data_IF_936591809208
#
_entry.id   IF_936591809208
#
_cell.length_a   1.000
_cell.length_b   1.000
_cell.length_c   1.000
_cell.angle_alpha   90.00
_cell.angle_beta   90.00
_cell.angle_gamma   90.00
#
_symmetry.space_group_name_H-M   'P 1'
#
loop_
_entity.id
_entity.type
_entity.pdbx_description
1 polymer ?
#
# COMPACT_ATOMS: atom_id res chain seq x y z
N UNK A 1 1.48 -17.04 -43.09
CA UNK A 1 1.76 -16.33 -41.39
C UNK A 1 1.81 -14.75 -41.58
N UNK A 2 0.67 -13.98 -40.99
CA UNK A 2 0.69 -12.89 -41.08
C UNK A 2 1.12 -12.25 -39.45
N UNK A 3 2.13 -11.72 -39.89
CA UNK A 3 2.70 -10.68 -38.81
C UNK A 3 2.12 -9.84 -37.85
N UNK A 4 1.54 -9.58 -37.04
CA UNK A 4 0.74 -8.76 -36.57
C UNK A 4 1.66 -7.76 -36.47
N UNK A 5 1.80 -6.66 -36.99
CA UNK A 5 2.69 -5.34 -36.38
C UNK A 5 2.09 -4.72 -35.43
N UNK A 6 3.11 -4.68 -34.63
CA UNK A 6 3.34 -3.77 -33.68
C UNK A 6 2.28 -2.36 -33.73
N UNK A 7 1.46 -2.11 -33.06
CA UNK A 7 0.63 -0.68 -33.11
C UNK A 7 2.05 -0.27 -32.44
N UNK A 8 2.23 0.96 -32.47
CA UNK A 8 2.78 1.83 -31.90
C UNK A 8 2.02 2.19 -30.44
N UNK A 9 2.49 1.83 -29.04
CA UNK A 9 1.97 2.10 -28.20
C UNK A 9 1.66 3.83 -27.95
N UNK A 10 0.14 3.49 -28.31
CA UNK A 10 -0.48 4.54 -28.12
C UNK A 10 -0.45 4.59 -26.39
N UNK A 11 -0.35 5.54 -25.89
CA UNK A 11 -0.84 6.13 -24.02
C UNK A 11 -2.10 5.65 -23.87
N UNK A 12 -2.05 4.47 -23.09
CA UNK A 12 -3.04 3.81 -22.54
C UNK A 12 -3.63 4.68 -21.73
N UNK A 13 -4.39 5.22 -21.74
CA UNK A 13 -5.34 6.24 -21.04
C UNK A 13 -5.63 5.37 -19.51
N UNK A 14 -5.21 6.30 -18.30
CA UNK A 14 -5.91 5.56 -16.55
C UNK A 14 -6.74 5.38 -16.66
N UNK A 15 -7.28 4.08 -15.97
CA UNK A 15 -8.30 3.33 -15.58
C UNK A 15 -9.25 4.78 -14.87
N UNK A 16 -10.22 4.70 -15.62
CA UNK A 16 -11.85 5.58 -14.99
C UNK A 16 -12.47 4.91 -13.88
N UNK A 17 -12.87 5.35 -13.15
CA UNK A 17 -13.50 4.08 -12.05
C UNK A 17 -14.91 3.91 -13.02
N UNK A 18 -15.74 4.38 -13.41
CA UNK A 18 -16.76 3.29 -14.39
C UNK A 18 -16.41 2.04 -15.84
N UNK A 19 -14.82 2.83 -15.65
CA UNK A 19 -14.28 1.33 -16.34
C UNK A 19 -13.97 0.61 -15.75
N UNK A 20 -13.49 0.39 -14.87
CA UNK A 20 -12.83 -0.30 -12.96
C UNK A 20 -14.29 -1.37 -12.51
N UNK A 21 -15.18 -0.37 -12.38
CA UNK A 21 -16.51 -1.16 -12.38
C UNK A 21 -17.27 -2.02 -13.26
N UNK A 22 -17.13 -1.55 -14.53
CA UNK A 22 -17.28 -2.70 -15.80
C UNK A 22 -16.54 -3.88 -15.60
N UNK A 23 -15.08 -3.73 -15.50
CA UNK A 23 -14.22 -4.53 -16.29
C UNK A 23 -14.08 -5.82 -14.83
N UNK A 24 -14.51 -5.51 -13.60
CA UNK A 24 -14.48 -6.05 -12.33
C UNK A 24 -15.88 -6.59 -11.60
N UNK A 25 -17.19 -6.08 -11.70
CA UNK A 25 -18.14 -6.17 -11.04
C UNK A 25 -19.14 -7.15 -12.14
N UNK A 26 -18.78 -8.01 -11.68
CA UNK A 26 -20.00 -8.99 -12.61
C UNK A 26 -21.25 -8.55 -13.05
N UNK A 27 -22.01 -9.12 -14.19
CA UNK A 27 -23.33 -8.75 -14.05
C UNK A 27 -24.08 -9.48 -13.12
N UNK A 28 -23.68 -10.36 -12.85
CA UNK A 28 -24.44 -11.23 -12.24
C UNK A 28 -25.00 -10.51 -10.64
N UNK A 29 -25.93 -10.82 -10.30
CA UNK A 29 -26.52 -10.40 -8.86
C UNK A 29 -25.90 -10.90 -7.65
N UNK A 30 -24.84 -9.78 -7.28
CA UNK A 30 -24.02 -10.11 -6.43
C UNK A 30 -24.82 -10.95 -5.07
N UNK A 31 -23.54 -11.75 -4.63
CA UNK A 31 -24.27 -12.82 -3.21
C UNK A 31 -24.13 -10.93 -2.43
N UNK A 32 -25.13 -11.36 -2.00
CA UNK A 32 -25.06 -10.05 -0.73
C UNK A 32 -24.47 -9.68 0.06
N UNK A 33 -22.78 -10.75 0.10
CA UNK A 33 -21.90 -10.74 1.43
C UNK A 33 -20.54 -9.79 0.79
N UNK A 34 -20.92 -9.58 -0.47
CA UNK A 34 -19.05 -9.25 -1.32
C UNK A 34 -19.42 -8.27 -2.52
N UNK A 35 -19.90 -7.08 -2.73
CA UNK A 35 -19.95 -6.45 -3.65
C UNK A 35 -18.89 -5.40 -4.33
N UNK A 36 -17.93 -5.42 -3.42
CA UNK A 36 -16.26 -5.01 -3.34
C UNK A 36 -15.31 -5.61 -3.82
N UNK A 37 -15.26 -6.90 -3.60
CA UNK A 37 -14.32 -7.91 -3.49
C UNK A 37 -13.96 -8.49 -5.45
N UNK A 38 -12.94 -8.62 -5.72
CA UNK A 38 -12.52 -9.17 -6.90
C UNK A 38 -11.71 -10.66 -6.34
N UNK A 39 -12.10 -11.47 -7.04
CA UNK A 39 -11.45 -12.93 -7.21
C UNK A 39 -10.40 -13.05 -7.40
N UNK A 40 -9.39 -13.80 -6.77
CA UNK A 40 -8.05 -13.54 -7.09
C UNK A 40 -8.01 -14.30 -8.70
N UNK A 41 -8.75 -15.23 -8.82
CA UNK A 41 -8.28 -15.57 -10.07
C UNK A 41 -9.29 -14.77 -11.34
N UNK A 42 -9.75 -14.07 -11.10
CA UNK A 42 -10.18 -13.03 -11.96
C UNK A 42 -9.14 -12.44 -13.29
N UNK A 43 -9.50 -12.80 -14.68
CA UNK A 43 -8.60 -13.10 -15.42
C UNK A 43 -8.58 -11.46 -15.79
N UNK A 44 -9.37 -10.00 -15.43
CA UNK A 44 -8.73 -8.79 -15.77
C UNK A 44 -7.63 -8.05 -14.87
N UNK A 45 -7.75 -9.34 -13.52
CA UNK A 45 -6.29 -8.48 -12.54
C UNK A 45 -5.37 -8.31 -13.63
N UNK A 46 -4.83 -8.88 -15.05
CA UNK A 46 -3.66 -8.84 -15.49
C UNK A 46 -3.40 -7.59 -16.20
N UNK A 47 -4.54 -6.94 -16.34
CA UNK A 47 -4.85 -5.46 -16.99
C UNK A 47 -4.53 -4.61 -16.02
N UNK A 48 -4.50 -4.44 -14.61
CA UNK A 48 -3.46 -3.70 -13.93
C UNK A 48 -2.47 -3.21 -14.21
N UNK A 49 -1.93 -1.93 -14.30
CA UNK A 49 -0.59 -1.62 -14.75
C UNK A 49 -0.64 -0.09 -14.18
N UNK A 50 0.83 0.07 -14.15
CA UNK A 50 1.32 1.35 -13.95
C UNK A 50 1.54 2.23 -15.30
N UNK A 51 1.46 3.40 -15.12
CA UNK A 51 1.99 4.98 -16.02
C UNK A 51 3.18 4.26 -16.23
N UNK A 52 3.77 4.76 -17.32
CA UNK A 52 5.25 4.45 -17.46
C UNK A 52 6.21 5.33 -17.01
N UNK A 53 5.63 6.15 -16.24
CA UNK A 53 6.67 7.30 -15.08
C UNK A 53 6.81 6.20 -13.68
N UNK A 54 5.40 5.50 -13.27
CA UNK A 54 5.56 5.04 -12.33
C UNK A 54 6.13 3.65 -11.96
N UNK A 55 5.94 2.70 -13.41
CA UNK A 55 6.85 2.16 -13.64
C UNK A 55 8.17 2.03 -13.81
N UNK A 56 8.58 3.10 -14.12
CA UNK A 56 10.32 3.54 -14.41
C UNK A 56 10.74 4.37 -13.04
N UNK A 57 9.96 4.43 -12.01
CA UNK A 57 10.39 4.76 -10.48
C UNK A 57 10.45 3.60 -9.78
N UNK A 58 9.01 2.52 -10.17
CA UNK A 58 9.40 1.32 -9.43
C UNK A 58 10.59 0.47 -10.03
N UNK A 59 11.36 0.34 -11.40
CA UNK A 59 12.24 -0.17 -11.72
C UNK A 59 13.55 0.45 -10.89
N UNK A 60 13.53 1.56 -10.81
CA UNK A 60 14.69 2.17 -10.12
C UNK A 60 14.72 2.25 -8.47
N UNK A 61 13.87 1.82 -7.93
CA UNK A 61 13.13 1.51 -6.74
C UNK A 61 13.99 -0.17 -6.64
N UNK A 62 13.41 -0.64 -7.27
CA UNK A 62 13.93 -2.09 -7.23
C UNK A 62 15.80 -2.15 -7.55
N UNK A 63 16.37 -1.55 -8.35
CA UNK A 63 17.52 -1.29 -8.08
C UNK A 63 18.27 -1.45 -6.62
N UNK A 64 17.40 0.26 -6.32
CA UNK A 64 17.84 0.77 -4.70
C UNK A 64 17.77 -0.27 -3.71
N UNK A 65 16.61 -0.94 -3.72
CA UNK A 65 16.30 -2.54 -2.60
C UNK A 65 17.37 -3.29 -2.68
N UNK A 66 17.99 -3.58 -4.05
CA UNK A 66 19.31 -4.88 -4.34
C UNK A 66 20.34 -4.21 -3.90
N UNK A 67 20.12 -3.19 -3.82
CA UNK A 67 21.56 -2.27 -3.98
C UNK A 67 22.11 -1.96 -2.28
N UNK A 68 20.92 -1.51 -1.35
CA UNK A 68 21.39 -1.21 -0.30
C UNK A 68 20.83 -1.81 1.20
N UNK A 69 19.77 -3.45 0.59
CA UNK A 69 18.85 -4.01 1.54
C UNK A 69 19.61 -5.66 1.11
N UNK A 70 19.35 -6.01 2.52
CA UNK A 70 19.65 -7.56 2.57
C UNK A 70 18.83 -8.44 1.65
N UNK A 71 17.40 -7.94 1.69
CA UNK A 71 16.10 -8.51 1.36
C UNK A 71 15.28 -7.54 1.02
N UNK A 72 14.32 -7.17 -0.05
CA UNK A 72 13.12 -6.46 -0.24
C UNK A 72 12.28 -6.84 0.84
N UNK A 73 11.98 -7.83 1.77
CA UNK A 73 11.61 -7.91 2.95
C UNK A 73 12.01 -7.07 4.07
N UNK A 74 13.18 -7.08 4.20
CA UNK A 74 13.96 -6.34 5.13
C UNK A 74 13.09 -4.67 5.35
N UNK A 75 13.32 -4.14 3.85
CA UNK A 75 12.88 -2.99 3.48
C UNK A 75 11.53 -2.83 3.64
N UNK A 76 10.79 -3.72 3.17
CA UNK A 76 9.16 -3.58 3.27
C UNK A 76 8.91 -3.46 4.53
N UNK A 77 8.97 -4.64 6.00
CA UNK A 77 8.31 -4.67 6.64
C UNK A 77 9.07 -3.63 7.86
N UNK A 78 10.25 -2.76 7.82
CA UNK A 78 10.22 -1.68 8.10
C UNK A 78 10.02 -0.69 7.55
N UNK A 79 9.55 -0.55 6.29
CA UNK A 79 9.09 0.85 5.83
C UNK A 79 6.96 1.35 6.01
N UNK A 80 6.85 -0.44 6.27
CA UNK A 80 5.37 -0.80 6.26
C UNK A 80 5.32 -0.59 7.53
N UNK A 81 5.55 -1.58 8.67
CA UNK A 81 5.23 -1.95 9.83
C UNK A 81 6.50 -0.30 10.90
N UNK A 82 7.58 -0.72 10.60
CA UNK A 82 8.36 0.08 10.72
C UNK A 82 8.74 -0.30 13.09
N UNK A 83 8.74 0.90 13.14
CA UNK A 83 9.61 1.22 14.94
C UNK A 83 8.01 0.99 15.81
N UNK A 84 7.27 1.41 15.10
CA UNK A 84 5.91 1.23 15.74
C UNK A 84 5.44 -0.19 16.19
N UNK A 85 5.67 -1.43 15.29
CA UNK A 85 5.77 -2.94 15.80
C UNK A 85 7.12 -3.55 16.37
N UNK A 86 7.86 -2.55 16.79
CA UNK A 86 9.26 -3.02 17.22
C UNK A 86 10.15 -3.07 15.82
N UNK A 87 9.66 -2.90 14.54
CA UNK A 87 11.13 -3.14 13.60
C UNK A 87 12.35 -2.54 13.63
N UNK A 88 13.27 -2.27 13.68
CA UNK A 88 14.45 -0.99 13.69
C UNK A 88 15.40 -2.15 12.42
N UNK A 89 16.13 -1.20 12.02
CA UNK A 89 17.24 -1.01 10.87
C UNK A 89 18.18 -0.75 11.29
N UNK A 90 19.44 -2.19 11.08
CA UNK A 90 20.75 -2.75 11.45
C UNK A 90 21.02 -2.61 9.95
N UNK A 91 22.63 -2.24 10.55
CA UNK A 91 23.51 -2.49 9.43
C UNK A 91 24.46 -3.88 9.52
N UNK A 92 24.03 -4.59 8.15
CA UNK A 92 25.44 -5.55 8.86
C UNK A 92 26.43 -5.79 7.73
N UNK A 93 27.43 -6.45 7.55
CA UNK A 93 28.79 -6.51 6.42
C UNK A 93 27.90 -7.23 5.22
N UNK A 94 28.23 -6.81 3.86
CA UNK A 94 27.96 -7.87 2.73
C UNK A 94 28.86 -8.61 2.89
N UNK A 95 28.77 -9.90 2.54
CA UNK A 95 30.10 -10.86 2.10
C UNK A 95 30.17 -10.41 0.37
N UNK A 96 32.01 -10.40 0.73
CA UNK A 96 32.65 -10.07 -0.25
C UNK A 96 32.58 -10.16 -1.80
N UNK A 97 31.90 -11.03 -2.03
CA UNK A 97 31.57 -12.32 -3.28
C UNK A 97 31.06 -11.62 -4.24
N UNK A 98 29.68 -10.60 -3.90
CA UNK A 98 28.93 -10.03 -4.71
C UNK A 98 29.07 -8.36 -4.63
N UNK A 99 28.81 -7.65 -6.13
CA UNK A 99 29.25 -7.04 -6.76
C UNK A 99 29.38 -5.49 -6.29
N UNK A 100 30.63 -4.53 -6.53
CA UNK A 100 31.01 -3.41 -6.13
C UNK A 100 30.16 -2.43 -6.92
N UNK A 101 29.96 -2.65 -8.33
CA UNK A 101 29.61 -1.55 -9.48
C UNK A 101 28.32 -0.43 -8.94
N UNK A 102 27.54 -1.11 -8.35
CA UNK A 102 25.95 -0.22 -8.40
C UNK A 102 25.94 1.26 -7.58
N UNK A 103 26.93 1.16 -6.44
CA UNK A 103 26.72 1.86 -5.43
C UNK A 103 26.86 3.19 -6.15
N UNK A 104 27.65 4.02 -7.22
CA UNK A 104 27.80 4.93 -7.67
C UNK A 104 26.63 5.90 -8.18
N UNK A 105 25.27 5.02 -8.11
CA UNK A 105 24.28 5.61 -8.58
C UNK A 105 23.39 6.45 -7.52
N UNK A 106 23.93 6.65 -6.50
CA UNK A 106 23.13 7.21 -5.01
C UNK A 106 23.90 7.87 -4.25
N UNK A 107 25.25 8.39 -5.12
CA UNK A 107 25.75 9.55 -3.99
C UNK A 107 25.21 10.75 -3.78
N UNK A 108 25.33 11.33 -2.62
CA UNK A 108 24.47 12.19 -2.04
C UNK A 108 22.82 12.04 -1.60
N UNK A 109 22.31 10.66 -1.20
CA UNK A 109 21.56 10.48 -0.35
C UNK A 109 22.00 9.71 0.50
N UNK A 110 20.90 10.51 1.72
CA UNK A 110 21.54 10.06 3.56
C UNK A 110 21.15 8.64 4.03
N UNK A 111 20.17 7.97 2.95
CA UNK A 111 19.50 6.68 3.43
C UNK A 111 20.43 5.44 2.44
N UNK A 112 21.96 5.94 2.41
CA UNK A 112 22.59 4.66 2.14
C UNK A 112 23.49 3.97 3.04
N UNK A 113 23.14 2.64 3.02
CA UNK A 113 23.98 1.79 4.05
C UNK A 113 26.00 2.47 3.63
N UNK A 114 26.86 2.01 4.70
CA UNK A 114 28.30 2.29 4.54
C UNK A 114 28.74 1.41 3.39
N UNK A 115 29.89 1.66 2.58
CA UNK A 115 30.40 0.36 2.21
C UNK A 115 30.86 -0.51 2.41
N UNK A 116 30.31 -1.39 1.15
CA UNK A 116 30.65 -3.27 2.07
C UNK A 116 29.45 -3.41 2.72
N UNK A 117 28.45 -2.30 3.73
CA UNK A 117 27.50 -3.22 4.49
C UNK A 117 26.14 -2.56 3.33
N UNK A 118 24.71 -3.37 3.98
CA UNK A 118 23.67 -3.85 3.82
C UNK A 118 22.44 -3.09 5.08
N UNK A 119 21.76 -2.61 5.07
CA UNK A 119 20.16 -2.98 5.90
C UNK A 119 19.36 -4.18 5.80
N UNK A 120 18.93 -4.18 6.90
CA UNK A 120 18.58 -5.29 7.49
C UNK A 120 17.15 -5.32 8.33
N UNK A 121 15.98 -5.53 8.38
CA UNK A 121 15.50 -5.40 9.72
C UNK A 121 15.50 -6.24 11.13
N UNK A 122 15.04 -5.72 12.15
CA UNK A 122 15.46 -6.67 12.94
C UNK A 122 14.12 -6.32 13.98
N UNK A 123 13.11 -7.31 14.31
CA UNK A 123 13.17 -8.71 14.10
C UNK A 123 12.89 -8.98 12.10
N UNK A 124 13.67 -9.66 12.16
CA UNK A 124 13.13 -10.13 10.64
C UNK A 124 11.80 -10.53 9.91
N UNK A 125 11.46 -10.89 9.24
CA UNK A 125 10.37 -11.10 8.84
C UNK A 125 9.91 -12.67 9.68
N UNK A 126 10.61 -13.28 9.39
CA UNK A 126 10.24 -14.89 9.55
C UNK A 126 10.43 -14.90 11.03
N UNK A 127 11.04 -13.69 12.05
CA UNK A 127 11.09 -14.04 13.01
C UNK A 127 9.66 -13.03 13.94
N UNK A 128 9.09 -12.11 12.96
CA UNK A 128 8.16 -11.31 13.48
C UNK A 128 6.58 -12.09 13.31
N UNK A 129 6.51 -13.29 11.96
CA UNK A 129 5.89 -14.09 11.52
C UNK A 129 5.53 -14.95 12.75
N UNK A 130 6.35 -15.56 13.28
CA UNK A 130 6.83 -16.64 14.19
C UNK A 130 5.81 -16.20 15.46
N UNK A 131 6.62 -14.89 15.86
CA UNK A 131 6.06 -14.02 17.21
C UNK A 131 4.49 -13.73 17.35
N UNK A 132 4.17 -13.40 15.85
CA UNK A 132 2.60 -13.13 16.12
C UNK A 132 1.85 -14.63 15.84
N UNK A 133 2.43 -15.67 15.37
CA UNK A 133 1.61 -16.59 15.45
C UNK A 133 1.65 -17.46 16.57
N UNK A 134 2.83 -17.67 17.58
CA UNK A 134 3.04 -18.07 19.34
C UNK A 134 2.30 -17.40 19.67
N UNK A 135 1.72 -15.86 19.31
CA UNK A 135 0.97 -15.05 20.43
C UNK A 135 -0.09 -14.92 20.43
N UNK A 136 -0.76 -15.60 19.13
CA UNK A 136 -2.29 -15.28 18.65
C UNK A 136 -2.47 -13.83 18.15
N UNK A 137 -1.72 -13.05 17.69
CA UNK A 137 -1.44 -11.61 17.11
C UNK A 137 -1.27 -11.36 15.79
N UNK A 138 -2.41 -10.44 15.27
CA UNK A 138 -2.24 -10.06 13.63
C UNK A 138 -1.33 -8.46 13.79
N UNK A 139 -0.57 -8.17 13.03
CA UNK A 139 -0.01 -6.92 13.25
C UNK A 139 -1.13 -6.53 11.24
N UNK A 140 -1.49 -5.46 11.25
CA UNK A 140 -2.02 -5.01 10.28
C UNK A 140 -1.41 -3.56 10.29
N UNK A 141 -1.38 -3.37 8.95
CA UNK A 141 -0.76 -1.87 8.36
C UNK A 141 -1.39 -1.50 7.02
N UNK A 142 -2.18 -0.34 7.34
CA UNK A 142 -2.82 0.41 5.88
C UNK A 142 -2.41 1.41 5.33
N UNK A 143 -1.62 1.31 4.09
CA UNK A 143 -0.69 2.26 3.67
C UNK A 143 -1.05 2.83 2.20
N UNK A 144 -0.85 3.62 1.75
CA UNK A 144 -0.82 4.53 0.48
C UNK A 144 0.29 3.66 -0.41
N UNK A 145 -0.03 3.33 -1.32
CA UNK A 145 0.66 2.16 -2.04
C UNK A 145 1.92 3.00 -2.75
N UNK A 146 2.81 2.94 -2.52
CA UNK A 146 4.24 3.90 -3.43
C UNK A 146 4.38 4.11 -4.78
N UNK A 147 3.76 2.75 -5.12
CA UNK A 147 3.79 2.97 -6.77
C UNK A 147 2.31 2.19 -7.51
N UNK A 148 1.44 2.98 -7.20
CA UNK A 148 -0.02 2.71 -7.46
C UNK A 148 0.03 2.69 -8.64
N UNK A 149 -1.71 2.09 -9.26
CA UNK A 149 -1.48 1.78 -10.60
C UNK A 149 -1.92 3.28 -11.41
N UNK A 150 -2.13 2.95 -12.93
CA UNK A 150 -2.57 4.27 -13.51
C UNK A 150 -4.16 4.46 -13.60
N UNK A 151 -4.60 4.81 -12.76
CA UNK A 151 -5.69 5.10 -12.46
C UNK A 151 -6.27 6.75 -12.33
N UNK A 152 -7.09 7.25 -12.84
CA UNK A 152 -7.74 8.57 -12.70
C UNK A 152 -7.56 9.37 -11.95
N UNK A 153 -7.72 10.88 -11.59
CA UNK A 153 -7.41 11.47 -10.40
C UNK A 153 -8.77 11.34 -9.55
N UNK A 154 -8.50 11.48 -8.14
CA UNK A 154 -9.86 11.08 -7.34
C UNK A 154 -9.50 9.63 -6.80
N UNK A 155 -9.15 8.64 -7.57
CA UNK A 155 -8.86 6.72 -7.03
C UNK A 155 -7.59 7.01 -6.40
N UNK A 156 -7.41 6.55 -5.36
CA UNK A 156 -6.62 6.21 -4.38
C UNK A 156 -6.06 4.82 -4.33
N UNK A 157 -5.01 4.62 -4.40
CA UNK A 157 -4.74 3.18 -3.76
C UNK A 157 -3.87 3.08 -3.13
N UNK A 158 -4.45 1.91 -2.03
CA UNK A 158 -3.73 1.76 -0.91
C UNK A 158 -3.95 0.28 -0.95
N UNK A 159 -2.60 -0.21 0.24
CA UNK A 159 -2.69 -1.37 0.53
C UNK A 159 -2.66 -2.37 1.87
N UNK A 160 -3.46 -2.82 1.87
CA UNK A 160 -3.71 -3.91 3.52
C UNK A 160 -2.76 -4.69 3.65
N UNK A 161 -1.37 -4.38 4.77
CA UNK A 161 -0.60 -5.28 4.84
C UNK A 161 -0.71 -6.24 5.89
N UNK A 162 -0.37 -7.58 5.97
CA UNK A 162 -0.63 -8.46 7.25
C UNK A 162 0.77 -9.44 7.51
N UNK A 163 0.97 -9.32 8.69
CA UNK A 163 2.04 -10.14 9.07
C UNK A 163 1.54 -11.05 10.48
N UNK A 164 1.48 -12.19 10.66
CA UNK A 164 0.68 -13.27 11.45
C UNK A 164 -0.49 -13.78 11.09
N UNK A 165 -1.38 -14.06 12.62
CA UNK A 165 -2.32 -14.98 12.06
C UNK A 165 -2.41 -15.91 13.39
N UNK A 166 -3.49 -17.45 12.75
CA UNK A 166 -3.63 -18.38 12.99
C UNK A 166 -2.94 -19.37 12.42
N UNK A 167 -2.43 -18.88 11.41
CA UNK A 167 -1.40 -19.90 10.22
C UNK A 167 0.04 -18.76 9.47
N UNK A 168 0.82 -19.23 9.09
CA UNK A 168 1.36 -18.14 7.94
C UNK A 168 0.94 -18.15 6.92
N UNK A 169 -0.16 -19.15 5.94
CA UNK A 169 -0.71 -19.58 4.94
C UNK A 169 -2.46 -18.47 5.44
N UNK A 170 -2.48 -17.94 5.96
CA UNK A 170 -3.99 -17.34 6.04
C UNK A 170 -3.92 -15.86 5.29
N UNK A 171 -4.76 -15.82 4.41
CA UNK A 171 -5.00 -14.53 3.67
C UNK A 171 -5.54 -13.79 4.73
N UNK A 172 -5.72 -12.69 4.09
CA UNK A 172 -7.03 -10.98 4.95
C UNK A 172 -8.06 -11.83 4.67
N UNK A 173 -8.13 -11.58 6.06
CA UNK A 173 -10.04 -12.25 6.31
C UNK A 173 -10.78 -10.81 6.29
N UNK A 174 -12.15 -11.05 6.16
CA UNK A 174 -13.40 -10.39 5.82
C UNK A 174 -13.30 -9.55 6.77
N UNK A 175 -13.17 -9.92 8.29
CA UNK A 175 -13.23 -8.48 9.41
C UNK A 175 -11.83 -7.65 9.01
N UNK A 176 -10.75 -8.41 9.21
CA UNK A 176 -9.49 -7.16 8.46
C UNK A 176 -9.78 -6.57 7.32
N UNK A 177 -10.58 -7.07 6.28
CA UNK A 177 -10.91 -6.25 5.26
C UNK A 177 -11.98 -4.92 5.98
N UNK A 178 -13.16 -5.12 6.70
CA UNK A 178 -13.89 -4.61 7.43
C UNK A 178 -12.87 -3.37 8.07
N UNK A 179 -12.28 -3.89 9.01
CA UNK A 179 -11.52 -3.05 9.72
C UNK A 179 -10.79 -1.82 8.93
N UNK A 180 -9.94 -2.65 7.32
CA UNK A 180 -9.13 -1.28 6.76
C UNK A 180 -10.43 -0.52 6.46
N UNK A 181 -11.34 -0.41 5.59
CA UNK A 181 -12.40 0.20 4.97
C UNK A 181 -12.80 0.93 6.06
N UNK A 182 -13.07 0.67 7.12
CA UNK A 182 -13.41 1.58 7.98
C UNK A 182 -12.04 2.68 8.80
N UNK A 183 -10.81 1.83 8.55
CA UNK A 183 -9.93 2.95 9.02
C UNK A 183 -9.72 4.11 8.15
N UNK A 184 -10.12 3.50 6.79
CA UNK A 184 -10.41 4.55 5.83
C UNK A 184 -10.91 5.95 5.37
N UNK A 185 -12.47 5.21 6.18
CA UNK A 185 -13.02 6.43 6.08
C UNK A 185 -12.79 7.63 7.54
N UNK A 186 -11.76 6.75 8.16
CA UNK A 186 -11.43 7.77 9.56
C UNK A 186 -10.46 8.41 9.03
N UNK A 187 -9.25 8.03 8.54
CA UNK A 187 -7.90 8.06 8.01
C UNK A 187 -7.70 10.19 8.37
N UNK A 188 -7.42 10.62 9.22
CA UNK A 188 -7.05 11.45 9.44
C UNK A 188 -5.06 11.63 8.54
N UNK A 189 -4.71 12.88 9.02
CA UNK A 189 -3.29 12.41 8.58
C UNK A 189 -2.38 11.75 9.39
N UNK A 190 -2.46 11.30 10.82
CA UNK A 190 -1.86 10.95 11.35
C UNK A 190 -1.65 8.76 11.93
N UNK A 191 -2.70 8.45 10.81
CA UNK A 191 -2.97 6.75 11.10
C UNK A 191 -2.40 5.92 10.53
N UNK A 192 -1.49 5.04 10.74
CA UNK A 192 -0.22 3.95 10.14
C UNK A 192 -0.71 3.03 10.37
N UNK A 193 -0.89 2.36 11.42
CA UNK A 193 -1.75 1.09 11.58
C UNK A 193 -2.11 0.77 13.18
N UNK A 194 -2.41 -0.70 12.97
CA UNK A 194 -3.21 -1.42 14.68
C UNK A 194 -2.11 -2.83 14.70
N UNK A 195 -2.37 -3.10 15.50
CA UNK A 195 -1.88 -4.66 16.37
C UNK A 195 -3.59 -5.03 16.73
N UNK A 196 -4.08 -6.32 15.60
CA UNK A 196 -4.97 -6.66 16.58
C UNK A 196 -4.66 -7.98 17.25
N UNK A 197 -5.70 -8.48 18.16
CA UNK A 197 -5.47 -9.87 19.50
C UNK A 197 -6.56 -10.49 18.91
N UNK A 198 -6.10 -11.82 18.38
CA UNK A 198 -7.17 -12.63 18.79
C UNK A 198 -8.12 -13.59 19.18
N UNK A 199 -7.89 -13.28 20.91
CA UNK A 199 -8.42 -13.26 22.32
C UNK A 199 -9.76 -12.95 22.20
N UNK A 200 -10.22 -11.45 21.18
CA UNK A 200 -11.54 -10.88 21.07
C UNK A 200 -11.26 -9.73 21.87
N UNK A 201 -10.13 -9.56 22.31
CA UNK A 201 -9.77 -8.54 23.56
C UNK A 201 -9.25 -7.04 22.18
N UNK A 202 -10.34 -6.17 22.50
CA UNK A 202 -9.37 -4.87 21.72
C UNK A 202 -8.51 -4.75 20.40
N UNK A 203 -8.74 -3.78 19.82
CA UNK A 203 -8.03 -3.26 18.94
C UNK A 203 -6.82 -2.23 19.62
N UNK A 204 -5.63 -2.66 20.88
CA UNK A 204 -4.65 -1.59 21.11
C UNK A 204 -4.24 -0.54 20.01
N UNK A 205 -4.63 0.48 19.83
CA UNK A 205 -3.80 1.68 19.23
C UNK A 205 -2.81 1.48 19.98
N UNK A 206 -1.47 1.00 19.59
CA UNK A 206 -0.25 1.27 20.01
C UNK A 206 0.27 2.76 20.82
N UNK A 207 -0.12 2.68 22.62
CA UNK A 207 0.44 4.09 23.06
C UNK A 207 1.09 4.66 22.33
N UNK A 208 0.31 6.21 22.35
CA UNK A 208 1.20 7.48 21.24
C UNK A 208 2.55 7.67 21.54
N UNK A 209 3.36 6.98 21.43
CA UNK A 209 5.00 7.00 22.19
C UNK A 209 5.36 7.50 21.16
N UNK A 210 6.32 9.11 21.45
CA UNK A 210 6.43 9.94 20.40
C UNK A 210 6.47 10.40 19.82
N UNK A 211 5.36 11.58 19.07
CA UNK A 211 5.34 12.01 17.46
C UNK A 211 6.54 13.17 17.30
N UNK A 212 7.37 12.48 16.58
CA UNK A 212 8.64 13.20 15.82
C UNK A 212 7.41 14.21 14.68
N UNK A 213 7.23 15.80 14.54
CA UNK A 213 6.93 16.31 13.84
C UNK A 213 7.38 15.93 12.32
N UNK A 214 7.19 15.42 11.69
CA UNK A 214 7.78 15.75 9.74
C UNK A 214 6.70 15.90 9.08
N UNK A 215 7.38 17.47 8.47
CA UNK A 215 6.24 18.14 7.77
C UNK A 215 5.49 17.31 6.57
N UNK A 216 4.42 17.22 6.87
CA UNK A 216 3.63 16.59 5.61
C UNK A 216 2.71 17.80 5.42
N UNK A 217 2.40 18.71 4.37
CA UNK A 217 1.45 19.71 4.13
C UNK A 217 0.35 19.43 4.28
N UNK A 218 -0.37 20.57 4.92
CA UNK A 218 -1.77 20.85 5.35
C UNK A 218 -3.01 19.92 4.24
N UNK A 219 -2.78 18.50 4.50
CA UNK A 219 -4.01 17.77 3.92
C UNK A 219 -5.45 18.59 4.22
N UNK A 220 -6.06 18.71 3.03
CA UNK A 220 -7.45 18.83 3.22
C UNK A 220 -8.35 17.90 3.35
N UNK A 221 -9.75 18.22 4.64
CA UNK A 221 -10.28 17.17 5.04
C UNK A 221 -10.79 16.02 4.06
N UNK A 222 -10.34 14.74 4.74
CA UNK A 222 -10.58 13.65 3.46
C UNK A 222 -11.51 13.55 3.80
N UNK A 223 -12.30 13.58 1.90
CA UNK A 223 -13.75 13.47 1.45
C UNK A 223 -14.09 12.38 1.95
N UNK A 224 -15.50 11.83 1.77
CA UNK A 224 -15.99 10.65 2.08
C UNK A 224 -15.59 9.76 1.28
N UNK A 225 -15.64 8.35 1.33
CA UNK A 225 -15.84 7.37 0.37
C UNK A 225 -16.88 6.90 -0.24
N UNK A 226 -16.76 7.29 -1.56
CA UNK A 226 -18.06 7.12 -2.68
C UNK A 226 -18.31 5.22 -3.08
N UNK A 227 -16.91 5.22 -2.89
CA UNK A 227 -16.99 3.41 -3.21
C UNK A 227 -15.51 3.09 -3.67
N UNK A 228 -15.61 1.42 -3.65
CA UNK A 228 -13.98 0.85 -3.38
C UNK A 228 -14.31 -0.07 -4.00
N UNK A 229 -13.03 -0.89 -4.26
CA UNK A 229 -12.96 -2.40 -5.14
C UNK A 229 -11.06 -2.75 -4.38
N UNK A 230 -11.57 -4.07 -3.77
CA UNK A 230 -9.83 -4.46 -3.30
C UNK A 230 -10.15 -6.01 -3.91
N UNK A 231 -8.76 -6.56 -3.84
CA UNK A 231 -7.96 -7.60 -4.25
C UNK A 231 -7.27 -8.52 -3.51
N UNK A 232 -6.87 -9.32 -3.82
CA UNK A 232 -5.60 -10.08 -3.01
C UNK A 232 -4.93 -10.67 -4.71
N UNK A 233 -3.88 -10.30 -5.22
CA UNK A 233 -3.22 -10.93 -6.43
C UNK A 233 -3.08 -12.06 -6.04
N UNK A 234 -3.07 -12.90 -7.42
CA UNK A 234 -2.72 -14.27 -7.39
C UNK A 234 -1.41 -14.27 -7.39
N UNK A 235 -0.67 -15.74 -6.86
CA UNK A 235 0.24 -15.91 -6.62
C UNK A 235 1.61 -15.76 -8.08
N UNK A 236 0.87 -15.77 -9.37
CA UNK A 236 1.86 -15.43 -10.05
C UNK A 236 2.18 -14.05 -10.78
N UNK A 237 1.50 -12.93 -9.69
CA UNK A 237 1.29 -11.26 -9.58
C UNK A 237 1.85 -10.59 -8.79
N UNK A 238 1.97 -11.48 -7.50
CA UNK A 238 2.62 -11.34 -6.40
C UNK A 238 4.01 -10.76 -6.23
N UNK A 239 4.26 -9.98 -6.03
CA UNK A 239 6.18 -9.38 -5.42
C UNK A 239 6.61 -10.10 -4.60
N UNK A 240 6.01 -10.20 -3.60
CA UNK A 240 6.60 -10.30 -1.47
C UNK A 240 4.99 -11.89 -1.58
N UNK A 241 5.39 -12.84 -2.06
CA UNK A 241 4.05 -13.64 -1.96
C UNK A 241 4.46 -14.12 -0.20
N UNK A 242 5.69 -14.25 0.76
CA UNK A 242 5.86 -13.99 1.92
C UNK A 242 4.90 -13.25 2.92
N UNK A 243 4.43 -12.50 2.09
CA UNK A 243 3.49 -11.45 3.24
C UNK A 243 1.88 -10.65 2.28
N UNK A 244 1.26 -11.57 3.22
CA UNK A 244 0.10 -11.17 2.80
C UNK A 244 -0.35 -9.88 3.02
N UNK A 245 -0.65 -9.29 1.51
CA UNK A 245 -1.68 -7.89 1.31
C UNK A 245 -2.60 -8.08 0.73
N UNK A 246 -3.46 -7.28 0.66
CA UNK A 246 -4.39 -6.79 -0.45
C UNK A 246 -4.34 -5.24 -1.17
N UNK A 247 -4.93 -5.44 -1.89
CA UNK A 247 -4.96 -3.90 -2.80
C UNK A 247 -6.36 -3.44 -2.97
N UNK A 248 -6.67 -2.04 -2.67
CA UNK A 248 -7.61 -1.62 -2.53
C UNK A 248 -7.72 -0.30 -3.07
N UNK A 249 -8.76 -0.41 -4.22
CA UNK A 249 -8.73 1.41 -5.01
C UNK A 249 -10.29 2.11 -4.35
N UNK A 250 -9.97 3.37 -4.04
CA UNK A 250 -10.93 4.06 -2.64
C UNK A 250 -11.37 4.82 -3.93
N UNK A 251 -12.75 5.51 -4.41
CA UNK A 251 -13.00 6.62 -4.84
C UNK A 251 -13.79 7.25 -3.93
N UNK A 252 -13.09 8.69 -3.52
CA UNK A 252 -13.63 9.73 -2.49
C UNK A 252 -14.62 10.84 -3.73
N UNK A 253 -16.15 10.90 -3.42
CA UNK A 253 -16.50 12.03 -3.57
C UNK A 253 -16.14 13.57 -3.52
N UNK A 254 -15.54 13.83 -4.19
CA UNK A 254 -15.16 15.15 -4.77
C UNK A 254 -16.62 16.14 -3.80
N UNK A 255 -16.73 16.03 -2.47
CA UNK A 255 -17.12 17.01 -1.79
C UNK A 255 -17.19 18.45 -2.34
N UNK A 256 -18.21 18.95 -3.30
CA UNK A 256 -18.23 20.22 -3.81
C UNK A 256 -18.27 21.24 -2.47
N UNK A 257 -16.95 21.68 -2.32
CA UNK A 257 -16.71 22.51 -0.92
C UNK A 257 -17.17 23.98 -2.09
N UNK A 258 -18.56 24.14 -2.02
CA UNK A 258 -19.48 25.10 -2.74
C UNK A 258 -19.75 25.34 -1.43
N UNK A 259 -18.94 25.48 -0.61
CA UNK A 259 -19.58 26.70 0.70
C UNK A 259 -19.60 28.04 -0.04
N UNK A 260 -20.59 28.23 -0.48
CA UNK A 260 -21.09 29.53 -0.22
C UNK A 260 -19.81 30.54 -0.36
N UNK A 261 -19.70 30.98 -1.13
CA UNK A 261 -18.50 32.33 -1.78
C UNK A 261 -20.37 33.22 -2.51
N UNK A 262 -21.22 32.93 -1.52
CA UNK A 262 -22.32 34.01 -1.82
C UNK A 262 -22.09 34.53 -0.41
N UNK A 263 -20.78 35.53 -0.31
CA UNK A 263 -21.07 36.37 0.40
C UNK A 263 -21.84 37.94 -0.05
N UNK A 264 -23.01 37.45 0.14
CA UNK A 264 -24.21 38.83 -0.46
C UNK A 264 -23.53 40.24 0.19
N UNK A 265 -23.25 40.74 -0.78
CA UNK A 265 -22.67 42.17 -1.47
C UNK A 265 -23.52 43.41 0.15
N UNK A 266 -22.68 43.44 1.52
CA UNK A 266 -23.60 44.25 2.05
C UNK A 266 -24.03 45.90 2.09
N UNK A 267 -24.85 45.90 1.96
CA UNK A 267 -25.63 47.15 1.50
C UNK A 267 -24.79 48.49 2.40
N UNK A 268 -24.69 49.66 1.36
CA UNK A 268 -24.04 50.77 1.99
C UNK A 268 -24.50 51.18 2.84
N UNK A 269 -23.76 52.02 4.27
CA UNK A 269 -24.69 52.50 5.01
C UNK A 269 -25.09 53.89 4.98
N UNK A 270 -26.65 53.77 5.45
CA UNK A 270 -27.06 54.96 5.13
C UNK A 270 -27.06 56.18 5.79
#
# INVERSE_FOLDING_TARGET
>A
MQFCTATNTNEINPFTWPRLVELFRDSDPPTLQNVHYIPSDHPNLALFRRSAAAQKAYERHKIYLKSCWESAYDYLVLSIFGEWFGFERVIVSRNASEGSELVNQFEGRCDIPPNGCVYRASPSLTQASRYTTDNQITYLSLVPNNFPYDVDEGIEHWCLWKIGGSSSTESISMEEMAWALRELQCISENSRGCIIHRDGRTFDKPDDASRTPANVGQVRKSAAISDAIYWVNPPHLQSMPEICHAHILVLRSEEMCHRDEYSAPCPPPV
#
